data_IF_605589250726
#
_entry.id   IF_605589250726
#
_cell.length_a   1.000
_cell.length_b   1.000
_cell.length_c   1.000
_cell.angle_alpha   90.00
_cell.angle_beta   90.00
_cell.angle_gamma   90.00
#
_symmetry.space_group_name_H-M   'P 1'
#
loop_
_entity.id
_entity.type
_entity.pdbx_description
1 polymer ?
#
# COMPACT_ATOMS: atom_id res chain seq x y z
N UNK A 1 27.19 8.70 30.35
CA UNK A 1 27.19 9.44 28.96
C UNK A 1 26.64 7.58 28.55
N UNK A 2 25.25 6.97 28.03
CA UNK A 2 24.88 7.77 26.93
C UNK A 2 23.06 7.28 27.52
N UNK A 3 22.58 8.72 28.05
CA UNK A 3 21.29 8.87 27.86
C UNK A 3 20.35 9.18 26.94
N UNK A 4 20.70 8.39 25.55
CA UNK A 4 19.99 9.22 23.98
C UNK A 4 19.66 7.48 23.39
N UNK A 5 19.48 6.86 23.85
CA UNK A 5 18.48 5.48 22.90
C UNK A 5 17.56 5.02 23.25
N UNK A 6 16.91 5.82 23.97
CA UNK A 6 15.53 5.61 24.35
C UNK A 6 14.55 6.49 23.86
N UNK A 7 14.66 7.30 23.58
CA UNK A 7 13.80 8.98 22.94
C UNK A 7 13.32 8.57 21.11
N UNK A 8 13.90 7.44 20.34
CA UNK A 8 13.99 7.85 19.22
C UNK A 8 13.26 6.84 18.65
N UNK A 9 12.44 5.61 19.46
CA UNK A 9 11.82 4.70 19.26
C UNK A 9 10.26 4.84 19.43
N UNK A 10 9.39 5.87 19.30
CA UNK A 10 8.06 6.49 19.63
C UNK A 10 8.15 7.14 18.05
N UNK A 11 8.75 7.59 17.51
CA UNK A 11 8.23 8.48 16.16
C UNK A 11 7.84 7.74 14.94
N UNK A 12 8.03 6.26 14.85
CA UNK A 12 7.79 5.67 13.81
C UNK A 12 6.56 4.92 13.50
N UNK A 13 5.96 5.22 14.66
CA UNK A 13 4.41 4.45 15.17
C UNK A 13 2.97 5.02 14.61
N UNK A 14 3.57 6.03 14.29
CA UNK A 14 2.40 7.32 13.96
C UNK A 14 1.86 7.60 13.02
N UNK A 15 2.11 6.80 11.57
CA UNK A 15 1.01 6.87 10.26
C UNK A 15 0.58 5.73 10.18
N UNK A 16 0.10 5.08 10.71
CA UNK A 16 -1.52 4.26 9.98
C UNK A 16 -2.72 4.45 11.04
N UNK A 17 -2.74 5.46 10.61
CA UNK A 17 -4.30 5.66 11.04
C UNK A 17 -4.90 7.11 9.86
N UNK A 18 -5.40 6.37 8.61
CA UNK A 18 -6.38 7.19 7.86
C UNK A 18 -7.61 6.41 8.24
N UNK A 19 -8.55 7.52 8.75
CA UNK A 19 -9.68 8.16 8.61
C UNK A 19 -10.83 7.01 9.53
N UNK A 20 -11.17 7.53 10.98
CA UNK A 20 -12.65 7.61 10.89
C UNK A 20 -13.40 8.61 11.19
N UNK A 21 -14.11 9.35 11.05
CA UNK A 21 -14.86 10.47 11.65
C UNK A 21 -15.43 10.12 12.37
N UNK A 22 -15.52 10.92 13.37
CA UNK A 22 -16.37 10.61 14.68
C UNK A 22 -16.13 11.57 15.83
N UNK A 23 -16.87 12.67 15.46
CA UNK A 23 -17.38 13.66 16.70
C UNK A 23 -17.88 13.12 18.07
N UNK A 24 -17.46 12.78 19.35
CA UNK A 24 -18.25 12.51 20.60
C UNK A 24 -18.51 13.66 20.86
N UNK A 25 -20.32 13.57 20.91
CA UNK A 25 -20.99 14.16 22.02
C UNK A 25 -20.58 13.85 22.92
N UNK A 26 -20.35 14.76 23.98
CA UNK A 26 -20.17 14.83 25.75
C UNK A 26 -21.77 16.03 25.99
N UNK A 27 -23.07 15.80 26.01
CA UNK A 27 -24.08 16.63 26.65
C UNK A 27 -23.69 15.86 28.34
N UNK A 28 -23.89 16.83 29.01
CA UNK A 28 -24.64 18.31 29.84
C UNK A 28 -24.18 18.35 30.91
N UNK A 29 -24.58 19.45 31.59
CA UNK A 29 -25.98 20.41 31.76
C UNK A 29 -25.57 21.82 32.15
N UNK A 30 -26.59 22.88 32.23
CA UNK A 30 -27.08 23.74 32.84
C UNK A 30 -25.93 24.86 32.13
N UNK A 31 -26.74 26.32 32.51
CA UNK A 31 -27.95 27.03 32.77
C UNK A 31 -28.22 28.34 31.89
N UNK A 32 -29.66 28.95 31.43
CA UNK A 32 -29.56 30.07 31.10
C UNK A 32 -30.59 30.81 29.84
N UNK A 33 -31.12 31.85 29.46
CA UNK A 33 -32.72 31.65 29.04
C UNK A 33 -32.66 32.17 27.54
N UNK A 34 -34.15 32.63 27.29
CA UNK A 34 -34.64 32.02 26.47
C UNK A 34 -34.43 32.85 24.59
N UNK A 35 -34.22 31.85 23.77
CA UNK A 35 -34.16 32.94 22.73
C UNK A 35 -34.39 32.30 21.12
N UNK A 36 -35.45 32.82 20.24
CA UNK A 36 -35.38 32.86 18.67
C UNK A 36 -35.37 31.20 17.64
N UNK A 37 -36.71 31.10 16.93
CA UNK A 37 -36.58 29.83 16.21
C UNK A 37 -35.69 29.71 15.35
N UNK A 38 -34.56 28.45 15.11
CA UNK A 38 -33.64 28.37 14.39
C UNK A 38 -34.04 28.09 12.72
N UNK A 39 -32.81 28.69 12.38
CA UNK A 39 -33.11 28.28 10.89
C UNK A 39 -32.53 26.98 10.34
N UNK A 40 -33.48 26.44 9.53
CA UNK A 40 -33.14 24.37 8.68
C UNK A 40 -31.96 24.50 8.90
N UNK A 41 -31.30 23.00 8.93
CA UNK A 41 -29.86 22.30 8.81
C UNK A 41 -29.78 22.37 7.04
N UNK A 42 -28.09 22.73 6.87
CA UNK A 42 -27.91 22.73 5.89
C UNK A 42 -27.53 21.13 5.72
N UNK A 43 -27.92 21.08 3.89
CA UNK A 43 -27.76 19.60 3.54
C UNK A 43 -26.53 18.74 3.54
N UNK A 44 -26.15 17.55 4.11
CA UNK A 44 -25.12 16.57 4.09
C UNK A 44 -24.55 16.62 2.67
N UNK A 45 -23.29 17.34 2.70
CA UNK A 45 -22.07 17.52 1.82
C UNK A 45 -22.31 15.88 1.38
N UNK A 46 -22.14 15.70 0.59
CA UNK A 46 -21.39 14.41 -0.21
C UNK A 46 -20.14 15.16 -0.72
N UNK A 47 -18.99 14.60 0.38
CA UNK A 47 -17.42 14.35 0.15
C UNK A 47 -17.48 13.10 -1.12
N UNK A 48 -16.86 13.81 -2.04
CA UNK A 48 -16.34 13.03 -3.25
C UNK A 48 -14.86 12.20 -2.68
N UNK A 49 -15.37 10.76 -2.29
CA UNK A 49 -14.31 9.69 -1.93
C UNK A 49 -13.46 9.63 -3.10
N UNK A 50 -11.98 9.75 -3.04
CA UNK A 50 -11.47 10.07 -4.27
C UNK A 50 -10.43 8.79 -4.56
N UNK A 51 -10.97 8.00 -4.73
CA UNK A 51 -10.38 6.70 -5.85
C UNK A 51 -9.61 7.16 -6.81
N UNK A 52 -9.08 6.43 -6.75
CA UNK A 52 -8.15 6.38 -7.78
C UNK A 52 -8.95 6.20 -9.53
N UNK A 53 -8.16 6.73 -10.57
CA UNK A 53 -9.11 6.57 -11.75
C UNK A 53 -9.02 4.95 -12.29
N UNK A 54 -10.38 4.78 -12.55
CA UNK A 54 -10.19 3.07 -12.83
C UNK A 54 -9.46 2.43 -13.68
N UNK A 55 -8.84 3.13 -14.89
CA UNK A 55 -8.17 2.66 -15.35
C UNK A 55 -6.57 2.50 -14.97
N UNK A 56 -6.61 3.03 -14.03
CA UNK A 56 -5.15 3.17 -13.12
C UNK A 56 -5.20 1.82 -12.15
N UNK A 57 -6.21 2.03 -11.62
CA UNK A 57 -6.35 0.09 -10.75
C UNK A 57 -6.32 -1.23 -11.42
N UNK A 58 -7.15 -0.94 -12.52
CA UNK A 58 -6.98 -2.12 -13.38
C UNK A 58 -5.12 -2.14 -13.78
N UNK A 59 -4.57 -1.18 -14.73
CA UNK A 59 -3.64 -1.50 -15.02
C UNK A 59 -2.41 -1.65 -13.98
N UNK A 60 -2.47 -1.24 -12.37
CA UNK A 60 -1.90 -1.72 -11.61
C UNK A 60 -2.10 -3.16 -10.83
N UNK A 61 -3.40 -3.66 -10.95
CA UNK A 61 -3.99 -4.60 -10.86
C UNK A 61 -3.24 -5.77 -11.71
N UNK A 62 -3.22 -5.47 -13.16
CA UNK A 62 -2.60 -6.36 -14.37
C UNK A 62 -1.07 -6.44 -13.53
N UNK A 63 -0.38 -5.17 -13.35
CA UNK A 63 1.69 -5.20 -13.14
C UNK A 63 1.55 -6.63 -11.91
N UNK A 64 0.47 -5.95 -10.88
CA UNK A 64 0.60 -6.77 -9.81
C UNK A 64 0.29 -8.22 -9.87
N UNK A 65 -0.42 -8.98 -10.48
CA UNK A 65 -0.73 -10.00 -10.70
C UNK A 65 0.38 -10.58 -12.01
N UNK A 66 1.00 -9.94 -12.69
CA UNK A 66 1.98 -10.73 -13.38
C UNK A 66 3.63 -10.44 -12.55
N UNK A 67 3.74 -9.58 -11.29
CA UNK A 67 4.34 -9.79 -10.49
C UNK A 67 4.35 -11.46 -9.70
N UNK A 68 3.07 -11.56 -9.07
CA UNK A 68 2.70 -12.68 -8.29
C UNK A 68 2.93 -14.08 -9.26
N UNK A 69 2.62 -13.91 -10.73
CA UNK A 69 3.02 -14.77 -11.46
C UNK A 69 4.51 -15.08 -11.62
N UNK A 70 5.57 -14.24 -11.92
CA UNK A 70 6.88 -14.60 -11.96
C UNK A 70 7.41 -15.18 -10.90
N UNK A 71 7.02 -14.34 -9.62
CA UNK A 71 7.35 -14.89 -8.41
C UNK A 71 7.02 -16.25 -8.20
N UNK A 72 5.52 -16.55 -8.69
CA UNK A 72 5.54 -18.22 -8.44
C UNK A 72 6.26 -19.06 -9.32
N UNK A 73 6.56 -18.53 -10.22
CA UNK A 73 7.13 -19.46 -11.09
C UNK A 73 8.50 -19.48 -10.95
N UNK A 74 9.10 -18.34 -10.21
CA UNK A 74 10.43 -18.08 -9.85
C UNK A 74 11.02 -17.59 -11.38
N UNK A 75 10.41 -16.92 -11.80
CA UNK A 75 11.08 -16.37 -12.99
C UNK A 75 11.84 -15.13 -12.91
N UNK A 76 13.03 -14.90 -12.92
CA UNK A 76 13.53 -13.78 -12.53
C UNK A 76 13.96 -12.97 -13.71
N UNK A 77 13.79 -13.55 -15.08
CA UNK A 77 13.48 -12.76 -15.97
C UNK A 77 11.76 -11.60 -16.40
N UNK A 78 11.00 -12.69 -16.13
CA UNK A 78 9.71 -12.08 -16.62
C UNK A 78 9.75 -10.79 -15.10
N UNK A 79 10.40 -10.96 -13.55
CA UNK A 79 10.16 -10.48 -13.02
C UNK A 79 11.15 -8.93 -12.88
N UNK A 80 12.39 -9.22 -13.67
CA UNK A 80 12.70 -8.01 -13.96
C UNK A 80 12.12 -6.94 -14.94
N UNK A 81 11.45 -7.48 -16.29
CA UNK A 81 10.95 -6.95 -16.97
C UNK A 81 9.73 -6.56 -16.80
N UNK A 82 9.04 -6.12 -15.46
CA UNK A 82 8.51 -5.48 -14.93
C UNK A 82 8.89 -4.09 -14.36
N UNK A 83 9.74 -4.32 -14.05
CA UNK A 83 10.92 -2.50 -13.43
C UNK A 83 10.98 -1.42 -14.43
N UNK A 84 11.14 -0.76 -13.77
CA UNK A 84 10.64 0.65 -14.83
C UNK A 84 12.34 0.74 -15.44
N UNK A 85 13.26 -0.04 -14.70
CA UNK A 85 14.75 0.06 -14.79
C UNK A 85 15.26 -0.98 -15.53
N UNK A 86 16.25 -1.37 -16.69
CA UNK A 86 16.70 -2.70 -17.20
C UNK A 86 17.35 -3.15 -15.86
N UNK A 87 16.93 -4.57 -15.53
CA UNK A 87 17.97 -5.13 -13.96
C UNK A 87 19.01 -5.66 -14.97
N UNK A 88 20.28 -5.75 -14.09
CA UNK A 88 21.78 -6.58 -14.37
C UNK A 88 21.53 -8.15 -14.54
N UNK A 89 22.06 -8.80 -15.58
CA UNK A 89 21.94 -10.13 -15.58
C UNK A 89 22.97 -10.45 -14.38
N UNK A 90 23.76 -9.97 -13.59
CA UNK A 90 24.15 -10.09 -12.37
C UNK A 90 23.05 -10.37 -11.19
N UNK A 91 22.16 -8.94 -10.74
CA UNK A 91 21.32 -8.78 -10.09
C UNK A 91 20.13 -10.07 -10.64
N UNK A 92 19.83 -10.61 -11.87
CA UNK A 92 18.86 -11.57 -11.32
C UNK A 92 19.36 -12.92 -11.33
N UNK A 93 20.24 -12.82 -11.60
CA UNK A 93 21.33 -14.23 -11.45
C UNK A 93 21.19 -14.48 -9.56
N UNK A 94 21.80 -13.43 -9.24
CA UNK A 94 21.71 -13.38 -7.76
C UNK A 94 20.22 -13.85 -7.10
N UNK A 95 19.26 -12.98 -7.66
CA UNK A 95 17.86 -13.56 -7.18
C UNK A 95 17.28 -15.00 -7.75
N UNK A 96 17.64 -15.53 -8.61
CA UNK A 96 17.38 -16.19 -8.81
C UNK A 96 17.94 -17.04 -7.95
N UNK A 97 19.14 -17.42 -7.76
CA UNK A 97 20.21 -18.16 -6.62
C UNK A 97 18.99 -18.22 -5.22
N UNK A 98 18.78 -16.83 -4.96
CA UNK A 98 17.92 -16.58 -3.35
C UNK A 98 16.46 -17.58 -3.72
N UNK A 99 16.01 -17.48 -4.52
CA UNK A 99 14.06 -18.20 -5.01
C UNK A 99 14.75 -19.41 -5.13
N UNK A 100 15.83 -20.21 -5.93
CA UNK A 100 15.75 -21.38 -6.03
C UNK A 100 15.99 -22.20 -4.39
N UNK A 101 16.59 -21.21 -3.50
CA UNK A 101 17.06 -21.38 -2.07
C UNK A 101 15.60 -21.84 -1.48
N UNK A 102 15.16 -20.99 -2.08
CA UNK A 102 13.71 -20.97 -0.77
C UNK A 102 13.01 -22.06 -1.11
N UNK A 103 13.04 -22.65 -2.05
CA UNK A 103 12.53 -23.84 -2.62
C UNK A 103 10.76 -23.32 -2.96
N UNK A 104 9.97 -24.40 -2.90
CA UNK A 104 8.39 -24.08 -3.70
C UNK A 104 8.21 -22.97 -2.52
N UNK A 105 7.12 -22.12 -3.32
CA UNK A 105 6.41 -21.00 -2.30
C UNK A 105 4.99 -20.89 -3.17
N UNK A 106 4.22 -20.52 -2.38
CA UNK A 106 2.65 -20.33 -2.93
C UNK A 106 2.51 -18.74 -2.54
N UNK A 107 2.48 -17.60 -4.17
CA UNK A 107 2.62 -16.47 -3.71
C UNK A 107 1.55 -15.55 -4.55
N UNK A 108 0.70 -14.76 -3.47
CA UNK A 108 -0.59 -13.96 -3.91
C UNK A 108 -0.66 -12.72 -3.61
N UNK A 109 -1.61 -12.15 -3.93
CA UNK A 109 -1.98 -11.00 -3.64
C UNK A 109 -2.58 -10.62 -1.98
N UNK A 110 -2.05 -10.24 -0.88
CA UNK A 110 -2.52 -9.77 0.14
C UNK A 110 -3.88 -8.51 -0.06
N UNK A 111 -4.11 -7.78 -1.25
CA UNK A 111 -4.90 -6.49 -1.17
C UNK A 111 -5.40 -6.14 -2.59
N UNK A 112 -6.07 -5.80 -3.30
CA UNK A 112 -5.79 -4.88 -4.55
C UNK A 112 -4.60 -3.73 -4.39
N UNK A 113 -4.25 -3.60 -5.43
CA UNK A 113 -2.98 -2.59 -4.90
C UNK A 113 -3.57 -1.33 -4.73
N UNK A 114 -2.94 -0.31 -3.96
CA UNK A 114 -3.29 1.01 -3.18
C UNK A 114 -3.03 1.86 -4.05
N UNK A 115 -3.58 2.86 -5.02
CA UNK A 115 -2.99 3.75 -6.14
C UNK A 115 -3.16 4.91 -5.54
N UNK A 116 -2.05 5.68 -5.87
CA UNK A 116 -1.55 7.63 -5.28
C UNK A 116 -1.50 8.17 -5.76
N UNK A 117 -1.83 8.77 -6.83
CA UNK A 117 -1.75 9.64 -8.31
C UNK A 117 -0.76 8.70 -9.51
N UNK A 118 0.28 9.23 -9.34
CA UNK A 118 1.42 8.25 -10.50
C UNK A 118 2.52 7.32 -9.38
N UNK A 119 2.11 7.05 -7.77
CA UNK A 119 2.22 5.80 -7.63
C UNK A 119 1.54 4.56 -6.82
N UNK A 120 1.76 3.53 -6.37
CA UNK A 120 0.86 2.00 -6.02
C UNK A 120 1.61 1.47 -5.25
N UNK A 121 0.75 0.70 -4.46
CA UNK A 121 1.67 -0.52 -4.05
C UNK A 121 1.10 -1.29 -4.01
N UNK A 122 1.94 -2.66 -4.74
CA UNK A 122 1.63 -3.87 -4.58
C UNK A 122 1.53 -4.43 -3.29
N UNK A 123 0.84 -5.16 -2.24
CA UNK A 123 1.29 -6.18 -1.14
C UNK A 123 1.62 -7.40 -1.61
N UNK A 124 1.94 -8.37 -1.34
CA UNK A 124 2.40 -9.94 -2.01
C UNK A 124 2.57 -10.33 -0.95
N UNK A 125 1.52 -11.14 -0.79
CA UNK A 125 1.66 -12.13 0.46
C UNK A 125 2.45 -13.74 -0.32
N UNK A 126 3.87 -14.07 0.78
CA UNK A 126 4.79 -15.75 0.42
C UNK A 126 4.67 -16.18 1.50
N UNK A 127 4.14 -17.59 1.49
CA UNK A 127 3.85 -18.47 2.11
C UNK A 127 5.17 -19.67 1.21
N UNK A 128 6.04 -20.21 2.57
CA UNK A 128 7.00 -21.34 1.91
C UNK A 128 7.34 -21.80 3.14
N UNK A 129 8.31 -23.06 3.30
CA UNK A 129 8.79 -24.04 4.47
C UNK A 129 9.00 -23.14 5.27
N UNK A 130 9.66 -22.02 5.59
CA UNK A 130 9.76 -21.46 6.60
C UNK A 130 8.66 -20.42 7.36
N UNK A 131 7.88 -20.27 6.65
CA UNK A 131 6.35 -19.53 7.09
C UNK A 131 6.26 -18.64 6.14
N UNK A 132 4.97 -17.56 6.54
CA UNK A 132 4.61 -16.62 5.30
C UNK A 132 5.10 -15.15 5.98
N UNK A 133 5.18 -14.55 4.68
CA UNK A 133 4.87 -12.87 4.80
C UNK A 133 4.47 -11.95 4.15
N UNK A 134 4.39 -10.66 4.45
CA UNK A 134 3.57 -10.11 3.44
C UNK A 134 4.77 -9.02 2.87
N UNK A 135 5.36 -9.12 1.56
CA UNK A 135 6.06 -8.11 1.30
C UNK A 135 5.13 -6.88 0.39
N UNK A 136 5.49 -5.60 0.29
CA UNK A 136 5.21 -4.79 -0.20
C UNK A 136 6.06 -4.01 -1.38
N UNK A 137 5.59 -3.99 -2.69
CA UNK A 137 6.29 -4.11 -3.85
C UNK A 137 5.81 -2.83 -4.52
N UNK A 138 6.73 -1.15 -4.37
CA UNK A 138 6.02 -0.04 -5.07
C UNK A 138 6.33 0.29 -6.52
N UNK A 139 5.07 0.13 -7.01
CA UNK A 139 4.82 0.79 -8.42
C UNK A 139 4.61 2.52 -8.98
N UNK A 140 5.23 2.60 -9.92
CA UNK A 140 5.50 3.77 -10.48
C UNK A 140 4.96 3.89 -12.05
N UNK A 141 4.10 5.16 -12.13
CA UNK A 141 3.77 5.39 -13.71
C UNK A 141 5.13 6.05 -13.93
N UNK A 142 5.20 6.07 -15.02
CA UNK A 142 6.58 5.71 -16.21
C UNK A 142 5.83 6.11 -17.59
N UNK A 143 6.00 7.01 -17.76
CA UNK A 143 5.61 7.41 -19.54
C UNK A 143 4.00 6.77 -19.99
N UNK A 144 3.57 6.96 -19.04
CA UNK A 144 2.32 6.19 -19.04
C UNK A 144 2.07 4.90 -18.84
N UNK A 145 2.79 4.24 -18.56
CA UNK A 145 2.96 2.89 -17.85
C UNK A 145 3.22 2.77 -16.60
N UNK A 146 2.75 1.43 -16.03
CA UNK A 146 2.91 1.51 -14.48
C UNK A 146 4.24 0.34 -14.63
N UNK A 147 5.05 0.42 -13.53
CA UNK A 147 6.37 -0.80 -13.80
C UNK A 147 6.66 -0.76 -12.24
N UNK A 148 7.67 -1.28 -11.63
CA UNK A 148 8.22 -1.83 -10.24
C UNK A 148 9.52 -0.47 -10.40
N UNK A 149 9.10 0.27 -9.39
CA UNK A 149 10.17 1.07 -8.71
C UNK A 149 11.18 0.47 -8.20
N UNK A 150 12.47 0.83 -8.35
CA UNK A 150 13.43 0.09 -7.68
C UNK A 150 13.93 0.81 -6.36
#
# INVERSE_FOLDING_TARGET
MNRGLVAALVVLAALVAGGFLGLLLVALPGSGPPATPAPPPPAPRTTPSSQAPEADRVATTVVANALVHAMSAADTTEFGALACRPQTAEALARLQSRWDATGPMRVTLAAPPLVSGDEATATVHVEAEGGHKDTAFPLRRENGRWCLAD
#
